data_IF_870743168779
#
_entry.id   IF_870743168779
#
_cell.length_a   1.000
_cell.length_b   1.000
_cell.length_c   1.000
_cell.angle_alpha   90.00
_cell.angle_beta   90.00
_cell.angle_gamma   90.00
#
_symmetry.space_group_name_H-M   'P 1'
#
loop_
_entity.id
_entity.type
_entity.pdbx_description
1 polymer ?
#
# COMPACT_ATOMS: atom_id res chain seq x y z
N UNK A 1 -11.63 0.84 33.98
CA UNK A 1 -9.82 1.20 34.18
C UNK A 1 -9.57 1.29 32.69
N UNK A 2 -8.73 1.84 32.30
CA UNK A 2 -7.66 2.47 31.19
C UNK A 2 -6.71 1.61 31.28
N UNK A 3 -6.60 0.61 30.93
CA UNK A 3 -5.45 -0.40 31.07
C UNK A 3 -3.51 0.22 30.22
N UNK A 4 -4.00 1.07 29.51
CA UNK A 4 -3.10 1.32 28.35
C UNK A 4 -2.29 2.43 29.68
N UNK A 5 -3.52 3.52 30.96
CA UNK A 5 -2.31 3.92 31.67
C UNK A 5 -2.48 3.32 32.47
N UNK A 6 -2.19 2.30 32.88
CA UNK A 6 -1.21 1.24 33.77
C UNK A 6 0.98 1.25 33.60
N UNK A 7 0.67 1.18 31.78
CA UNK A 7 1.93 1.01 31.25
C UNK A 7 3.05 2.12 30.92
N UNK A 8 4.00 2.33 31.59
CA UNK A 8 4.83 3.39 31.00
C UNK A 8 5.90 2.69 30.80
N UNK A 9 6.12 3.56 29.61
CA UNK A 9 7.10 3.42 28.61
C UNK A 9 8.22 3.28 29.54
N UNK A 10 9.38 2.33 29.58
CA UNK A 10 11.10 2.36 30.08
C UNK A 10 11.79 2.08 28.84
N UNK A 11 11.45 1.72 27.66
CA UNK A 11 12.71 1.50 27.14
C UNK A 11 11.83 1.50 25.31
N UNK A 12 13.08 2.02 24.36
CA UNK A 12 12.91 2.53 22.93
C UNK A 12 13.96 1.60 22.52
N UNK A 13 13.89 0.70 21.25
CA UNK A 13 14.96 -0.13 20.93
C UNK A 13 14.70 0.03 19.12
N UNK A 14 15.72 0.58 18.30
CA UNK A 14 15.55 1.04 16.87
C UNK A 14 16.67 -0.28 16.00
N UNK A 15 16.25 -0.74 15.67
CA UNK A 15 17.04 -1.91 14.34
C UNK A 15 16.94 -1.42 13.29
N UNK A 16 17.99 -2.05 12.36
CA UNK A 16 17.70 -2.08 11.12
C UNK A 16 17.68 -3.62 10.39
N UNK A 17 16.72 -3.97 9.78
CA UNK A 17 16.42 -5.39 9.00
C UNK A 17 16.42 -5.14 7.79
N UNK A 18 16.46 -6.10 6.85
CA UNK A 18 16.73 -6.20 5.38
C UNK A 18 14.90 -7.07 4.97
N UNK A 19 14.42 -6.30 4.12
CA UNK A 19 13.69 -6.97 3.27
C UNK A 19 14.20 -7.18 1.75
N UNK A 20 13.17 -7.97 1.83
CA UNK A 20 14.12 -9.38 0.47
C UNK A 20 12.83 -9.47 -0.58
N UNK A 21 12.68 -9.22 -1.58
CA UNK A 21 11.96 -9.58 -2.84
C UNK A 21 11.94 -10.77 -3.56
N UNK A 22 11.07 -11.85 -3.62
CA UNK A 22 11.29 -13.04 -4.16
C UNK A 22 12.00 -12.95 -5.66
N UNK A 23 12.18 -11.70 -6.68
CA UNK A 23 13.12 -11.34 -7.65
C UNK A 23 13.59 -10.36 -7.68
N UNK A 24 14.56 -9.73 -8.49
CA UNK A 24 15.00 -8.22 -8.89
C UNK A 24 13.53 -7.62 -9.50
N UNK A 25 13.28 -6.49 -8.78
CA UNK A 25 12.32 -5.74 -9.16
C UNK A 25 12.25 -4.78 -10.13
N UNK A 26 11.65 -4.88 -11.81
CA UNK A 26 11.97 -3.97 -12.66
C UNK A 26 11.56 -2.59 -12.44
N UNK A 27 11.80 -1.88 -13.99
CA UNK A 27 11.31 -0.70 -14.46
C UNK A 27 9.63 -0.25 -14.33
N UNK A 28 9.21 0.63 -13.57
CA UNK A 28 8.09 1.82 -14.13
C UNK A 28 8.02 2.78 -14.83
N UNK A 29 7.49 3.32 -14.89
CA UNK A 29 7.06 4.40 -16.19
C UNK A 29 8.55 5.57 -15.93
N UNK A 30 8.19 5.85 -14.87
CA UNK A 30 9.10 7.34 -13.85
C UNK A 30 10.22 6.79 -13.06
N UNK A 31 10.66 5.19 -12.35
CA UNK A 31 11.46 4.92 -11.80
C UNK A 31 12.12 3.85 -12.25
N UNK A 32 13.79 3.64 -12.00
CA UNK A 32 14.92 2.52 -12.66
C UNK A 32 14.11 1.32 -11.54
N UNK A 33 15.07 0.45 -12.28
CA UNK A 33 14.78 -0.69 -11.54
C UNK A 33 15.08 -0.47 -9.62
N UNK A 34 14.12 -1.16 -8.95
CA UNK A 34 13.68 -1.28 -7.33
C UNK A 34 14.96 -2.07 -6.61
N UNK A 35 15.54 -3.02 -7.42
CA UNK A 35 16.49 -4.03 -6.87
C UNK A 35 15.77 -5.31 -6.31
N UNK A 36 16.38 -5.53 -5.24
CA UNK A 36 15.97 -6.69 -5.03
C UNK A 36 15.78 -7.04 -3.01
N UNK A 37 17.00 -6.18 -3.03
CA UNK A 37 17.09 -6.15 -1.25
C UNK A 37 17.16 -4.49 -0.51
N UNK A 38 16.90 -3.97 0.39
CA UNK A 38 16.57 -3.32 0.98
C UNK A 38 16.77 -2.51 2.40
N UNK A 39 17.02 -1.91 3.14
CA UNK A 39 17.25 -1.78 4.64
C UNK A 39 15.92 -1.43 5.07
N UNK A 40 15.38 -1.55 6.13
CA UNK A 40 14.16 -0.95 6.59
C UNK A 40 14.34 -0.76 8.13
N UNK A 41 13.92 0.63 8.59
CA UNK A 41 13.87 0.99 9.90
C UNK A 41 12.64 0.36 10.78
N UNK A 42 13.24 -0.44 12.03
CA UNK A 42 12.05 -0.70 12.92
C UNK A 42 12.39 -0.07 13.93
N UNK A 43 11.12 -0.01 15.60
CA UNK A 43 11.44 0.05 16.61
C UNK A 43 10.52 -0.44 17.33
N UNK A 44 11.08 -0.86 18.67
CA UNK A 44 10.56 -1.47 19.32
C UNK A 44 10.07 -0.93 20.99
N UNK A 45 8.88 -0.67 21.07
CA UNK A 45 8.39 0.14 22.18
C UNK A 45 8.77 -0.67 23.78
N UNK A 46 8.86 -0.93 24.58
CA UNK A 46 8.74 -1.84 26.13
C UNK A 46 8.24 -0.65 26.86
N UNK A 47 6.95 -1.45 27.88
CA UNK A 47 7.03 -0.75 29.28
C UNK A 47 6.98 -1.70 30.63
N UNK A 48 7.51 -1.22 31.66
CA UNK A 48 7.73 -1.49 32.98
C UNK A 48 6.83 -2.49 33.23
N UNK A 49 5.52 -2.85 32.65
CA UNK A 49 4.43 -3.92 33.00
C UNK A 49 5.08 -4.97 31.99
N UNK A 50 6.00 -5.10 31.11
CA UNK A 50 6.72 -6.41 30.71
C UNK A 50 6.27 -6.27 29.18
N UNK A 51 5.09 -5.58 28.94
CA UNK A 51 4.59 -5.47 27.47
C UNK A 51 5.20 -5.17 26.45
N UNK A 52 5.56 -5.24 24.91
CA UNK A 52 6.23 -4.75 23.86
C UNK A 52 5.56 -4.70 22.80
N UNK A 53 5.28 -3.81 22.12
CA UNK A 53 5.14 -3.46 20.80
C UNK A 53 6.16 -3.23 19.96
N UNK A 54 6.19 -3.29 18.62
CA UNK A 54 7.21 -3.33 17.40
C UNK A 54 6.46 -2.56 16.18
N UNK A 55 6.95 -1.89 15.01
CA UNK A 55 6.70 -1.35 13.61
C UNK A 55 7.91 -0.56 13.22
N UNK A 56 7.79 -0.87 11.42
CA UNK A 56 8.42 -0.12 10.82
C UNK A 56 8.25 1.29 11.30
N UNK A 57 9.10 1.85 11.77
CA UNK A 57 9.57 3.09 12.51
C UNK A 57 11.10 3.67 12.39
N UNK A 58 11.58 4.82 12.29
CA UNK A 58 12.87 5.34 12.78
C UNK A 58 12.25 6.38 13.89
N UNK A 59 12.93 6.54 14.96
CA UNK A 59 13.19 7.17 16.01
C UNK A 59 14.38 8.24 16.35
N UNK A 60 14.48 9.18 16.35
CA UNK A 60 15.94 9.84 16.36
C UNK A 60 15.37 10.21 18.42
N UNK A 61 16.87 10.19 18.87
CA UNK A 61 17.33 10.14 20.10
C UNK A 61 16.62 11.20 21.57
N UNK A 62 16.37 12.23 20.57
CA UNK A 62 15.18 13.30 21.28
C UNK A 62 13.69 13.32 21.11
N UNK A 63 13.07 12.20 20.27
CA UNK A 63 12.27 11.80 20.09
C UNK A 63 11.69 10.68 21.59
N UNK A 64 12.97 9.76 21.57
CA UNK A 64 12.90 8.61 22.69
C UNK A 64 12.62 8.85 24.11
N UNK A 65 13.84 10.50 24.21
CA UNK A 65 13.80 11.17 25.28
C UNK A 65 12.33 11.45 26.10
N UNK A 66 11.59 11.36 24.53
CA UNK A 66 9.95 12.39 25.02
C UNK A 66 9.31 11.63 25.29
N UNK A 67 9.22 10.10 24.83
CA UNK A 67 8.36 9.00 25.62
C UNK A 67 8.99 8.52 26.61
N UNK A 68 10.02 8.26 27.33
CA UNK A 68 10.38 7.72 28.22
C UNK A 68 10.18 8.23 30.04
N UNK A 69 9.37 6.97 30.28
CA UNK A 69 8.71 7.06 31.70
C UNK A 69 7.32 7.76 31.78
N UNK A 70 6.74 8.19 30.81
CA UNK A 70 5.45 8.24 30.25
C UNK A 70 4.39 7.29 29.94
N UNK A 71 3.10 7.27 30.67
CA UNK A 71 2.49 6.64 30.12
C UNK A 71 1.80 6.04 28.46
N UNK A 72 1.88 4.97 28.08
CA UNK A 72 1.21 4.43 26.64
C UNK A 72 -0.06 5.55 26.62
N UNK A 73 -1.45 5.77 27.46
CA UNK A 73 -2.30 6.52 27.44
C UNK A 73 -1.95 8.22 26.99
N UNK A 74 -0.88 8.87 27.33
CA UNK A 74 -0.76 10.00 26.90
C UNK A 74 -0.44 10.10 25.55
N UNK A 75 0.00 9.14 24.85
CA UNK A 75 0.54 8.70 23.27
C UNK A 75 -0.58 7.97 22.33
N UNK A 76 -1.13 7.20 22.80
CA UNK A 76 -2.40 6.19 22.25
C UNK A 76 -3.60 6.66 22.89
N UNK A 77 -4.46 6.80 21.88
CA UNK A 77 -6.16 6.28 22.28
C UNK A 77 -6.79 5.62 21.68
N UNK A 78 -7.45 4.58 21.82
CA UNK A 78 -8.43 3.43 21.61
C UNK A 78 -9.15 4.18 20.34
N UNK A 79 -9.71 5.48 20.49
CA UNK A 79 -10.81 5.61 19.50
C UNK A 79 -10.49 6.78 18.48
N UNK A 80 -8.73 7.05 18.71
CA UNK A 80 -8.30 8.12 17.59
C UNK A 80 -6.96 7.69 17.12
N UNK A 81 -6.03 6.51 17.51
CA UNK A 81 -4.77 6.08 17.48
C UNK A 81 -4.11 7.06 18.33
N UNK A 82 -2.66 7.71 17.88
CA UNK A 82 -1.59 7.72 18.26
C UNK A 82 -1.99 9.45 18.48
N UNK A 83 -1.38 10.06 19.06
CA UNK A 83 -1.24 11.64 19.25
C UNK A 83 -0.47 11.88 18.20
N UNK A 84 -0.20 13.44 17.99
CA UNK A 84 0.56 14.09 16.73
C UNK A 84 2.12 13.94 17.19
N UNK A 85 2.50 13.67 18.42
CA UNK A 85 3.33 13.61 19.52
C UNK A 85 4.54 12.44 18.89
N UNK A 86 3.68 11.41 18.90
CA UNK A 86 3.69 10.13 18.93
C UNK A 86 3.69 9.40 17.68
N UNK A 87 3.93 9.86 16.21
CA UNK A 87 3.23 9.35 15.12
C UNK A 87 4.84 8.76 14.62
N UNK A 88 5.54 9.15 15.01
CA UNK A 88 6.92 8.39 14.71
C UNK A 88 7.36 6.59 15.30
N UNK A 89 6.05 7.00 16.69
CA UNK A 89 6.26 5.30 16.81
C UNK A 89 4.93 4.31 17.03
N UNK A 90 4.05 5.17 15.95
CA UNK A 90 2.40 4.93 15.66
C UNK A 90 1.87 3.62 15.04
N UNK A 91 3.01 2.95 14.73
CA UNK A 91 2.86 1.77 14.28
C UNK A 91 3.04 0.32 15.78
N UNK A 92 4.39 0.84 16.01
CA UNK A 92 4.27 0.59 17.38
C UNK A 92 3.76 0.66 18.63
N UNK A 93 3.22 1.63 18.92
CA UNK A 93 2.32 1.62 19.82
C UNK A 93 0.84 1.03 19.14
N UNK A 94 0.28 0.78 17.91
CA UNK A 94 -1.25 0.41 17.78
C UNK A 94 -0.94 -1.46 18.15
N UNK A 95 0.69 -1.76 17.82
CA UNK A 95 0.91 -3.32 18.54
C UNK A 95 0.88 -3.40 19.40
N UNK A 96 1.65 -2.46 20.26
CA UNK A 96 1.47 -2.43 21.58
C UNK A 96 -0.02 -2.32 22.26
N UNK A 97 -0.98 -1.31 22.04
CA UNK A 97 -2.17 -1.57 22.37
C UNK A 97 -2.75 -2.78 22.44
N UNK A 98 -3.04 -3.46 21.25
CA UNK A 98 -3.67 -4.64 20.58
C UNK A 98 -3.09 -5.46 21.71
N UNK A 99 -1.98 -5.55 21.98
CA UNK A 99 -0.69 -6.44 22.90
C UNK A 99 -1.38 -6.64 24.50
N UNK A 100 -1.28 -5.38 24.98
CA UNK A 100 -1.69 -5.24 26.25
C UNK A 100 -3.57 -5.31 26.27
N UNK A 101 -4.48 -5.10 25.54
CA UNK A 101 -5.86 -5.33 25.18
C UNK A 101 -6.09 -7.18 24.87
N UNK A 102 -5.04 -7.44 24.88
CA UNK A 102 -4.57 -9.30 24.41
C UNK A 102 -5.87 -9.41 22.85
N UNK A 103 -5.74 -8.45 22.08
CA UNK A 103 -6.68 -8.32 20.93
C UNK A 103 -5.98 -7.58 19.28
N UNK A 104 -6.11 -8.47 18.36
CA UNK A 104 -5.94 -7.99 17.41
C UNK A 104 -5.81 -7.05 16.91
N UNK A 105 -5.37 -6.15 15.96
CA UNK A 105 -5.76 -4.55 15.97
C UNK A 105 -6.90 -4.34 14.73
N UNK A 106 -6.27 -5.33 13.97
CA UNK A 106 -8.39 -5.11 13.11
C UNK A 106 -9.49 -5.40 14.05
N UNK A 107 -9.65 -5.79 14.93
CA UNK A 107 -10.73 -6.24 15.81
C UNK A 107 -10.56 -5.19 16.85
N UNK A 108 -9.18 -4.27 17.40
CA UNK A 108 -9.58 -3.09 18.06
C UNK A 108 -10.60 -2.08 17.02
N UNK A 109 -10.06 -2.07 15.40
CA UNK A 109 -10.68 -1.19 15.18
C UNK A 109 -12.48 -1.34 14.67
N UNK A 110 -12.98 -2.87 14.93
CA UNK A 110 -14.43 -2.90 15.18
C UNK A 110 -14.47 -3.78 14.24
N UNK A 111 -13.50 -4.52 13.39
CA UNK A 111 -14.07 -5.55 12.46
C UNK A 111 -14.22 -7.31 13.13
N UNK A 112 -15.13 -8.01 11.75
CA UNK A 112 -15.62 -9.22 12.79
C UNK A 112 -15.24 -10.27 11.97
N UNK A 113 -14.44 -9.43 10.60
CA UNK A 113 -13.98 -10.69 9.57
C UNK A 113 -12.38 -10.55 9.33
N UNK A 114 -11.48 -11.43 9.48
CA UNK A 114 -10.17 -11.27 9.46
C UNK A 114 -9.58 -10.97 7.51
N UNK A 115 -10.31 -11.70 6.62
CA UNK A 115 -10.37 -11.96 5.27
C UNK A 115 -10.40 -10.64 4.53
N UNK A 116 -10.07 -10.77 3.40
CA UNK A 116 -9.61 -8.98 2.21
C UNK A 116 -9.02 -9.74 1.18
N UNK A 117 -9.48 -9.54 -0.16
CA UNK A 117 -8.85 -9.28 -1.17
C UNK A 117 -7.56 -8.91 -1.19
N UNK A 118 -6.56 -9.44 -1.97
CA UNK A 118 -5.01 -8.88 -1.93
C UNK A 118 -4.28 -9.17 -3.72
N UNK A 119 -3.43 -8.03 -4.37
CA UNK A 119 -3.21 -8.38 -5.34
C UNK A 119 -2.01 -7.88 -5.46
N UNK A 120 -1.15 -8.69 -6.13
CA UNK A 120 0.30 -8.68 -6.46
C UNK A 120 0.60 -7.23 -6.88
N UNK A 121 1.57 -6.00 -6.41
CA UNK A 121 1.70 -5.21 -6.79
C UNK A 121 3.18 -4.70 -8.26
N UNK A 122 3.67 -5.96 -8.13
CA UNK A 122 4.80 -6.36 -8.32
C UNK A 122 5.06 -6.66 -9.75
N UNK A 123 4.69 -6.48 -10.51
CA UNK A 123 4.38 -7.07 -12.29
C UNK A 123 5.49 -5.36 -12.41
N UNK A 124 6.29 -5.56 -13.11
CA UNK A 124 7.28 -4.96 -13.67
C UNK A 124 7.87 -4.83 -15.07
N UNK A 125 8.59 -3.81 -15.66
CA UNK A 125 8.63 -4.07 -17.03
C UNK A 125 9.99 -4.70 -16.76
N UNK A 126 9.52 -6.19 -16.32
CA UNK A 126 10.35 -7.21 -16.58
C UNK A 126 10.73 -7.78 -18.22
N UNK A 127 9.74 -7.29 -18.79
CA UNK A 127 9.98 -7.54 -20.54
C UNK A 127 11.19 -6.99 -21.10
N UNK A 128 11.42 -5.54 -20.64
CA UNK A 128 12.58 -4.88 -20.69
C UNK A 128 13.74 -5.14 -20.32
N UNK A 129 13.88 -6.04 -19.51
CA UNK A 129 15.16 -6.30 -18.49
C UNK A 129 16.59 -7.18 -19.39
N UNK A 130 17.49 -6.25 -19.95
CA UNK A 130 18.38 -7.20 -20.95
C UNK A 130 19.44 -7.98 -19.75
N UNK A 131 19.13 -8.13 -18.70
CA UNK A 131 19.78 -9.11 -17.94
C UNK A 131 18.88 -10.06 -17.58
N UNK A 132 17.39 -10.44 -17.70
CA UNK A 132 16.79 -11.45 -17.38
C UNK A 132 16.45 -12.86 -17.95
N UNK A 133 16.36 -13.64 -17.23
CA UNK A 133 16.43 -15.03 -17.58
C UNK A 133 15.65 -15.58 -18.71
N UNK A 134 14.55 -14.64 -18.94
CA UNK A 134 13.24 -15.06 -19.84
C UNK A 134 13.85 -13.71 -20.60
N UNK A 135 13.45 -13.66 -22.03
CA UNK A 135 13.28 -12.49 -22.78
C UNK A 135 11.82 -12.02 -23.14
N UNK A 136 11.83 -10.45 -23.01
CA UNK A 136 10.32 -10.04 -23.55
C UNK A 136 9.53 -10.85 -22.40
N UNK A 137 8.09 -10.49 -23.56
CA UNK A 137 6.87 -10.87 -22.45
C UNK A 137 6.65 -12.02 -21.98
N UNK A 138 7.54 -13.13 -22.07
CA UNK A 138 7.57 -14.50 -20.85
C UNK A 138 8.55 -14.08 -19.81
N UNK A 139 9.29 -13.15 -19.66
CA UNK A 139 9.23 -12.57 -17.92
C UNK A 139 8.28 -12.07 -17.54
N UNK A 140 7.66 -11.27 -17.85
CA UNK A 140 6.41 -11.08 -17.13
C UNK A 140 5.78 -11.85 -16.79
N UNK A 141 4.95 -12.98 -17.60
CA UNK A 141 3.92 -13.84 -17.32
C UNK A 141 4.54 -14.85 -16.00
N UNK A 142 6.21 -15.25 -16.31
CA UNK A 142 6.75 -15.82 -15.33
C UNK A 142 6.69 -15.31 -13.77
N UNK A 143 6.88 -13.73 -13.79
CA UNK A 143 6.45 -12.89 -12.69
C UNK A 143 5.32 -13.50 -12.05
N UNK A 144 4.34 -13.35 -12.62
CA UNK A 144 2.84 -13.60 -12.77
C UNK A 144 2.86 -14.92 -11.96
N UNK A 145 3.45 -15.65 -12.58
CA UNK A 145 3.10 -17.13 -12.31
C UNK A 145 4.05 -17.62 -10.96
N UNK A 146 4.67 -16.79 -10.42
CA UNK A 146 5.99 -16.75 -9.19
C UNK A 146 5.18 -16.47 -8.31
N UNK A 147 4.06 -14.97 -8.59
CA UNK A 147 3.62 -14.59 -7.56
C UNK A 147 1.88 -15.00 -7.37
N UNK A 148 1.54 -15.98 -8.08
CA UNK A 148 0.10 -16.86 -8.01
C UNK A 148 0.57 -18.33 -7.27
N UNK A 149 1.57 -18.86 -7.68
CA UNK A 149 2.35 -19.50 -6.33
C UNK A 149 2.59 -19.07 -4.71
N UNK A 150 2.95 -18.07 -4.54
CA UNK A 150 2.85 -17.55 -3.42
C UNK A 150 1.61 -17.20 -3.04
N UNK A 151 0.18 -17.43 -3.62
CA UNK A 151 -1.08 -17.05 -3.25
C UNK A 151 -1.83 -15.89 -3.58
N UNK A 152 -0.72 -15.13 -4.70
CA UNK A 152 -1.98 -14.14 -5.29
C UNK A 152 -2.76 -14.67 -6.35
N UNK A 153 -4.01 -13.93 -6.69
CA UNK A 153 -4.56 -14.65 -7.85
C UNK A 153 -5.41 -13.31 -8.69
N UNK A 154 -4.85 -12.09 -8.57
CA UNK A 154 -5.03 -10.81 -8.95
C UNK A 154 -3.43 -10.12 -8.57
N UNK A 155 -3.00 -8.78 -10.23
CA UNK A 155 -2.06 -8.45 -10.41
C UNK A 155 -2.43 -7.09 -11.07
N UNK A 156 -1.25 -6.20 -10.47
CA UNK A 156 -1.29 -5.18 -10.99
C UNK A 156 -0.09 -4.80 -11.86
N UNK A 157 -0.66 -4.88 -13.23
CA UNK A 157 0.59 -4.32 -14.41
C UNK A 157 0.69 -3.06 -14.31
N UNK A 158 2.30 -2.58 -14.61
CA UNK A 158 3.17 -1.05 -14.80
C UNK A 158 2.75 -1.28 -16.25
N UNK A 159 2.54 -0.37 -16.70
CA UNK A 159 1.99 0.31 -18.03
C UNK A 159 3.08 1.61 -18.11
N UNK A 160 2.86 2.39 -19.14
CA UNK A 160 3.61 3.19 -19.68
C UNK A 160 4.99 3.56 -19.93
N UNK A 161 5.35 1.89 -20.66
CA UNK A 161 6.42 2.07 -21.55
C UNK A 161 6.83 2.98 -22.53
N UNK A 162 6.35 3.47 -23.26
CA UNK A 162 6.45 4.74 -24.18
C UNK A 162 7.04 5.95 -23.26
N UNK A 163 6.86 6.17 -22.22
CA UNK A 163 6.89 7.38 -21.67
C UNK A 163 8.37 7.82 -21.22
N UNK A 164 9.62 6.62 -21.75
CA UNK A 164 10.90 6.91 -21.13
C UNK A 164 11.70 5.73 -21.91
N UNK A 165 11.14 4.20 -22.06
CA UNK A 165 12.19 3.24 -21.93
C UNK A 165 11.85 2.54 -23.64
N UNK A 166 10.43 2.83 -24.09
CA UNK A 166 10.07 3.00 -25.48
C UNK A 166 9.79 4.07 -26.57
N UNK A 167 9.83 3.75 -27.53
CA UNK A 167 9.20 4.89 -28.72
C UNK A 167 7.32 4.99 -28.23
N UNK A 168 6.96 5.89 -28.27
CA UNK A 168 5.91 6.12 -27.79
C UNK A 168 4.51 4.88 -28.11
N UNK A 169 4.73 4.56 -29.76
CA UNK A 169 3.71 3.79 -30.23
C UNK A 169 3.77 2.56 -30.11
N UNK A 170 5.30 2.05 -30.01
CA UNK A 170 5.91 1.20 -29.80
C UNK A 170 5.44 0.20 -28.19
N UNK A 171 5.91 1.31 -27.00
CA UNK A 171 5.55 1.49 -25.72
C UNK A 171 4.09 1.00 -25.75
N UNK A 172 3.11 1.89 -26.32
CA UNK A 172 1.29 1.92 -25.94
C UNK A 172 1.06 0.47 -26.42
N UNK A 173 1.66 0.09 -27.72
CA UNK A 173 1.17 -1.40 -28.51
C UNK A 173 1.82 -2.13 -27.32
N UNK A 174 3.08 -2.41 -26.60
CA UNK A 174 3.97 -3.28 -25.62
C UNK A 174 2.91 -3.88 -24.33
N UNK A 175 2.21 -2.38 -23.89
CA UNK A 175 1.45 -2.28 -22.97
C UNK A 175 0.15 -2.97 -22.80
N UNK A 176 -0.64 -2.52 -23.98
CA UNK A 176 -1.88 -3.66 -24.74
C UNK A 176 -1.24 -4.92 -24.96
N UNK A 177 -0.50 -5.18 -25.39
CA UNK A 177 0.12 -6.59 -25.90
C UNK A 177 0.14 -7.40 -24.52
N UNK A 178 1.27 -7.01 -23.53
CA UNK A 178 1.26 -7.30 -22.05
C UNK A 178 -0.44 -7.65 -21.42
N UNK A 179 -1.33 -6.67 -21.56
CA UNK A 179 -2.68 -7.04 -20.63
C UNK A 179 -3.39 -7.45 -21.09
N UNK A 180 -3.43 -8.17 -22.68
CA UNK A 180 -4.70 -9.30 -23.32
C UNK A 180 -3.42 -10.33 -22.38
N UNK A 181 -2.52 -10.71 -22.76
CA UNK A 181 -1.05 -11.75 -22.76
C UNK A 181 -1.90 -12.51 -20.71
N UNK A 182 -1.84 -11.42 -20.18
CA UNK A 182 -1.66 -11.80 -18.60
C UNK A 182 -3.55 -12.44 -18.58
N UNK A 183 -4.54 -11.26 -19.04
CA UNK A 183 -5.78 -11.62 -19.48
C UNK A 183 -5.83 -13.19 -19.61
N UNK A 184 -5.28 -13.61 -20.65
CA UNK A 184 -5.60 -14.63 -21.12
C UNK A 184 -4.97 -15.79 -20.69
N UNK A 185 -3.69 -15.30 -19.75
CA UNK A 185 -3.23 -16.60 -18.53
C UNK A 185 -3.44 -16.77 -17.52
N UNK A 186 -4.43 -15.33 -17.21
CA UNK A 186 -5.41 -15.88 -15.82
C UNK A 186 -6.63 -15.15 -16.13
N UNK A 187 -7.70 -16.36 -16.15
CA UNK A 187 -9.13 -15.24 -17.26
C UNK A 187 -9.86 -14.85 -15.83
N UNK A 188 -9.90 -15.78 -14.71
CA UNK A 188 -10.12 -14.63 -13.63
C UNK A 188 -9.80 -14.05 -12.61
N UNK A 189 -8.88 -13.70 -12.66
CA UNK A 189 -7.76 -12.20 -12.05
C UNK A 189 -8.82 -10.97 -12.17
N UNK A 190 -8.53 -9.93 -11.01
CA UNK A 190 -8.76 -9.26 -11.41
C UNK A 190 -7.32 -8.16 -11.66
N UNK A 191 -7.27 -7.56 -13.00
CA UNK A 191 -6.42 -6.95 -13.55
C UNK A 191 -6.22 -5.84 -13.14
N UNK A 192 -5.17 -5.17 -12.46
CA UNK A 192 -5.37 -3.28 -12.41
C UNK A 192 -3.98 -3.15 -13.21
N UNK A 193 -4.16 -1.58 -13.65
CA UNK A 193 -2.67 -0.90 -14.28
C UNK A 193 -2.40 0.19 -13.53
N UNK A 194 -1.03 0.52 -13.84
CA UNK A 194 -0.77 1.52 -12.94
C UNK A 194 0.18 2.21 -14.03
N UNK A 195 -0.13 3.37 -14.42
CA UNK A 195 1.04 4.19 -15.45
C UNK A 195 2.23 4.71 -14.93
N UNK A 196 1.30 5.58 -13.57
CA UNK A 196 2.82 5.52 -12.85
C UNK A 196 2.80 7.69 -13.49
N UNK A 197 1.62 8.29 -13.91
CA UNK A 197 1.60 8.95 -14.93
C UNK A 197 2.62 9.09 -16.40
N UNK A 198 2.55 8.47 -16.69
CA UNK A 198 3.43 8.12 -17.87
C UNK A 198 2.52 7.57 -19.11
N UNK A 199 1.27 8.25 -19.36
CA UNK A 199 0.49 8.72 -20.15
C UNK A 199 0.12 10.40 -20.59
N UNK A 200 -0.82 10.15 -21.55
CA UNK A 200 -1.35 11.74 -21.98
C UNK A 200 -2.76 11.15 -21.70
N UNK A 201 -3.78 11.77 -21.29
CA UNK A 201 -5.54 11.51 -21.44
C UNK A 201 -5.88 11.20 -22.83
N UNK A 202 -5.06 11.68 -24.07
CA UNK A 202 -5.78 10.77 -25.24
C UNK A 202 -4.94 9.31 -25.28
N UNK A 203 -3.60 9.51 -24.64
CA UNK A 203 -2.86 8.20 -24.74
C UNK A 203 -3.86 7.18 -23.91
N UNK A 204 -3.85 7.41 -22.68
CA UNK A 204 -4.83 6.16 -21.66
C UNK A 204 -6.31 6.16 -22.74
N UNK A 205 -6.87 7.18 -22.52
CA UNK A 205 -7.87 6.53 -23.56
C UNK A 205 -8.00 5.58 -24.43
N UNK A 206 -7.29 5.80 -25.46
CA UNK A 206 -6.66 4.90 -26.64
C UNK A 206 -6.47 3.52 -26.25
N UNK A 207 -5.60 3.21 -25.26
CA UNK A 207 -5.25 2.29 -24.81
C UNK A 207 -6.47 1.13 -23.74
N UNK A 208 -7.37 2.15 -23.15
CA UNK A 208 -8.42 1.66 -22.78
C UNK A 208 -9.26 0.78 -23.67
N UNK A 209 -9.75 1.76 -24.70
CA UNK A 209 -10.36 0.90 -25.96
C UNK A 209 -10.05 -0.19 -26.50
N UNK A 210 -8.32 -0.40 -26.67
CA UNK A 210 -7.64 -1.50 -26.94
C UNK A 210 -7.64 -2.70 -26.30
N UNK A 211 -8.00 -2.54 -24.25
CA UNK A 211 -7.79 -3.28 -23.47
C UNK A 211 -9.01 -3.81 -23.12
N UNK A 212 -10.27 -2.75 -23.55
CA UNK A 212 -11.75 -2.73 -23.12
C UNK A 212 -12.35 -4.22 -22.93
N UNK A 213 -11.72 -5.69 -23.74
CA UNK A 213 -12.09 -7.03 -23.57
C UNK A 213 -11.40 -7.75 -22.17
N UNK A 214 -10.66 -6.61 -21.64
CA UNK A 214 -9.97 -7.60 -20.93
C UNK A 214 -10.79 -7.10 -19.72
N UNK A 215 -11.53 -6.03 -19.26
CA UNK A 215 -12.30 -5.77 -17.86
C UNK A 215 -11.15 -5.61 -16.92
N UNK A 216 -10.84 -4.71 -17.53
CA UNK A 216 -9.74 -3.81 -16.05
C UNK A 216 -10.78 -3.69 -14.52
N UNK A 217 -9.84 -3.72 -13.42
CA UNK A 217 -10.38 -3.71 -12.67
C UNK A 217 -10.07 -1.96 -11.71
N UNK A 218 -9.10 -1.89 -12.26
CA UNK A 218 -8.92 -0.18 -12.24
C UNK A 218 -7.89 0.40 -13.00
N UNK A 219 -7.92 1.97 -13.49
CA UNK A 219 -6.61 2.26 -13.64
C UNK A 219 -6.09 3.25 -12.79
N UNK A 220 -4.38 2.96 -12.70
CA UNK A 220 -3.75 4.48 -11.22
C UNK A 220 -3.05 5.10 -11.97
N UNK A 221 -3.14 6.05 -11.42
CA UNK A 221 -2.28 7.41 -12.38
C UNK A 221 -1.96 7.15 -13.94
N UNK A 222 -3.03 7.48 -14.54
CA UNK A 222 -2.69 7.67 -15.67
C UNK A 222 -1.84 8.71 -15.98
N UNK A 223 -2.18 9.87 -15.36
CA UNK A 223 -1.25 11.00 -15.49
C UNK A 223 -1.30 11.89 -14.56
N UNK A 224 -0.73 13.12 -14.40
CA UNK A 224 -0.75 13.65 -13.15
C UNK A 224 -2.40 14.19 -12.93
N UNK A 225 -2.33 13.51 -11.51
CA UNK A 225 -4.38 13.92 -10.83
C UNK A 225 -4.73 14.98 -10.97
N UNK A 226 -3.81 16.17 -10.43
CA UNK A 226 -4.33 17.42 -10.81
C UNK A 226 -4.67 17.89 -12.33
N UNK A 227 -4.91 17.11 -13.10
CA UNK A 227 -5.52 17.09 -14.76
C UNK A 227 -7.01 16.64 -14.69
N UNK A 228 -7.82 17.89 -14.20
CA UNK A 228 -9.37 17.45 -14.95
C UNK A 228 -9.68 17.40 -15.25
N UNK A 229 -9.10 17.90 -16.81
CA UNK A 229 -9.76 17.61 -18.03
C UNK A 229 -9.60 16.49 -18.18
N UNK A 230 -8.53 15.73 -18.35
CA UNK A 230 -7.69 14.53 -18.22
C UNK A 230 -8.24 13.43 -17.96
N UNK A 231 -8.82 13.75 -16.43
CA UNK A 231 -9.68 12.78 -15.44
C UNK A 231 -11.48 12.96 -16.53
N UNK A 232 -11.68 14.33 -16.55
CA UNK A 232 -13.12 13.67 -17.26
C UNK A 232 -13.30 13.57 -18.77
N UNK A 233 -12.10 13.73 -19.73
CA UNK A 233 -12.45 12.60 -20.62
C UNK A 233 -11.76 10.71 -20.37
N UNK A 234 -10.69 10.98 -19.64
CA UNK A 234 -10.64 9.32 -18.60
C UNK A 234 -12.16 8.49 -18.52
N UNK A 235 -13.00 9.61 -18.02
CA UNK A 235 -14.22 9.15 -17.58
C UNK A 235 -15.26 8.89 -18.35
N UNK A 236 -15.21 9.52 -19.19
CA UNK A 236 -16.26 9.32 -20.60
C UNK A 236 -15.85 8.61 -21.42
N UNK A 237 -14.28 8.11 -21.70
CA UNK A 237 -13.81 6.62 -22.23
C UNK A 237 -13.84 5.53 -21.30
N UNK A 238 -14.13 5.57 -19.95
CA UNK A 238 -14.52 4.24 -19.16
C UNK A 238 -16.24 4.42 -18.99
N UNK A 239 -16.58 5.13 -19.34
CA UNK A 239 -18.06 5.26 -19.41
C UNK A 239 -18.35 4.27 -21.06
N UNK A 240 -17.80 4.17 -22.03
CA UNK A 240 -18.64 4.35 -23.54
C UNK A 240 -17.64 2.58 -23.26
N UNK A 241 -16.63 2.80 -23.06
CA UNK A 241 -15.45 0.90 -23.36
C UNK A 241 -15.41 0.18 -22.11
N UNK A 242 -15.73 0.49 -21.03
CA UNK A 242 -15.30 -0.68 -20.03
C UNK A 242 -15.68 -0.18 -18.16
N UNK A 243 -17.33 -0.30 -18.44
CA UNK A 243 -17.91 1.13 -17.47
C UNK A 243 -17.73 0.49 -16.29
N UNK A 244 -17.64 -0.51 -15.81
CA UNK A 244 -16.64 -1.12 -14.86
C UNK A 244 -15.90 -1.26 -13.97
N UNK A 245 -14.77 0.02 -14.74
CA UNK A 245 -13.21 -0.20 -14.75
C UNK A 245 -12.72 0.75 -13.40
N UNK A 246 -12.05 0.95 -12.72
CA UNK A 246 -12.37 2.33 -11.57
C UNK A 246 -11.24 2.88 -12.00
N UNK A 247 -11.11 4.12 -11.23
CA UNK A 247 -10.12 5.09 -11.08
C UNK A 247 -9.13 5.43 -9.73
N UNK A 248 -7.94 4.79 -10.00
CA UNK A 248 -7.39 5.18 -8.69
C UNK A 248 -6.21 5.82 -8.73
N UNK A 249 -6.41 6.63 -7.93
CA UNK A 249 -5.14 7.92 -7.64
C UNK A 249 -4.81 8.35 -6.31
N UNK A 250 -3.56 9.47 -6.10
CA UNK A 250 -3.65 9.95 -4.92
C UNK A 250 -2.58 9.75 -3.79
N UNK A 251 -1.36 8.83 -4.46
CA UNK A 251 -0.18 8.68 -4.13
C UNK A 251 0.47 9.77 -3.92
N UNK A 252 0.12 10.43 -4.08
CA UNK A 252 0.53 12.30 -3.92
C UNK A 252 2.00 12.26 -4.79
N UNK A 253 2.62 11.86 -5.79
CA UNK A 253 4.15 13.06 -6.68
C UNK A 253 4.42 13.85 -6.55
N UNK A 254 3.51 15.24 -6.46
CA UNK A 254 3.53 16.22 -7.77
C UNK A 254 4.37 17.37 -6.63
N UNK A 255 5.62 16.80 -5.88
CA UNK A 255 6.77 17.30 -5.21
C UNK A 255 6.05 17.51 -4.07
N UNK A 256 4.93 17.31 -3.78
CA UNK A 256 4.93 17.60 -2.36
C UNK A 256 4.91 16.58 -1.30
N UNK A 257 5.65 15.33 -1.32
CA UNK A 257 6.53 14.73 -0.72
C UNK A 257 7.54 14.94 -0.47
N UNK A 258 8.00 15.69 -1.50
CA UNK A 258 9.56 16.28 -1.16
C UNK A 258 9.82 17.28 -0.36
N UNK A 259 8.99 18.48 0.46
CA UNK A 259 9.27 18.71 1.56
C UNK A 259 9.36 17.80 2.41
N UNK A 260 9.99 17.91 3.44
CA UNK A 260 10.72 16.99 4.79
C UNK A 260 9.18 16.90 5.45
N UNK A 261 8.97 15.54 5.69
CA UNK A 261 7.22 15.20 6.05
C UNK A 261 7.32 16.41 7.62
N UNK A 262 6.84 17.25 7.23
CA UNK A 262 6.50 18.43 8.37
C UNK A 262 5.44 17.03 9.58
N UNK A 263 5.50 17.52 10.56
CA UNK A 263 4.94 17.24 11.67
C UNK A 263 3.33 16.62 10.47
N UNK A 264 2.99 15.68 10.26
CA UNK A 264 2.06 15.02 10.04
C UNK A 264 0.25 16.06 9.29
N UNK A 265 0.24 16.65 10.18
CA UNK A 265 -0.69 17.32 9.95
C UNK A 265 -0.74 18.67 9.10
N UNK A 266 0.09 19.34 8.47
CA UNK A 266 0.10 20.20 7.73
C UNK A 266 0.13 19.52 6.00
N UNK A 267 0.65 18.35 5.51
CA UNK A 267 0.94 17.70 4.02
C UNK A 267 -0.51 17.71 4.10
N UNK A 268 -1.54 17.26 5.27
CA UNK A 268 -2.76 16.49 4.82
C UNK A 268 -4.11 17.00 4.49
N UNK A 269 -4.07 18.39 5.07
CA UNK A 269 -5.06 19.16 5.08
C UNK A 269 -5.14 19.50 3.84
N UNK A 270 -4.49 20.03 3.55
CA UNK A 270 -5.01 21.06 1.49
C UNK A 270 -4.69 19.13 0.70
N UNK A 271 -4.24 18.90 0.61
CA UNK A 271 -4.16 17.60 -0.07
C UNK A 271 -5.26 16.57 0.06
N UNK A 272 -5.65 16.33 1.05
CA UNK A 272 -7.24 15.51 1.26
C UNK A 272 -8.11 16.04 1.00
N UNK A 273 -8.41 17.12 0.80
CA UNK A 273 -9.20 18.54 0.45
C UNK A 273 -9.69 18.02 -0.94
N UNK A 274 -8.28 18.50 -1.59
CA UNK A 274 -8.41 18.05 -3.02
C UNK A 274 -9.22 16.61 -3.72
N UNK A 275 -8.42 15.84 -3.07
CA UNK A 275 -8.41 14.37 -3.62
C UNK A 275 -10.33 13.95 -3.45
N UNK A 276 -10.55 14.30 -1.85
CA UNK A 276 -11.89 14.44 -1.45
C UNK A 276 -12.67 15.20 -2.60
N UNK A 277 -12.32 16.18 -3.19
CA UNK A 277 -13.03 16.72 -4.51
C UNK A 277 -13.11 16.32 -5.50
N UNK A 278 -11.95 15.52 -6.36
CA UNK A 278 -11.83 14.72 -7.18
C UNK A 278 -12.84 13.12 -7.12
N UNK A 279 -13.02 12.60 -5.57
CA UNK A 279 -13.88 11.76 -5.58
C UNK A 279 -15.36 11.95 -5.58
N UNK A 280 -15.49 13.31 -4.87
CA UNK A 280 -17.11 13.45 -4.97
C UNK A 280 -17.54 13.92 -6.47
N UNK A 281 -16.53 14.31 -7.25
CA UNK A 281 -16.79 14.99 -8.09
C UNK A 281 -16.84 13.57 -9.32
N UNK A 282 -16.95 12.16 -8.85
CA UNK A 282 -17.08 10.98 -9.73
C UNK A 282 -15.67 10.87 -10.17
N UNK A 283 -14.87 11.93 -10.63
CA UNK A 283 -13.43 11.26 -10.94
C UNK A 283 -12.27 10.37 -10.50
N UNK A 284 -12.44 10.03 -9.63
CA UNK A 284 -11.22 9.12 -9.02
C UNK A 284 -12.39 8.34 -7.90
N UNK A 285 -12.36 7.02 -7.93
CA UNK A 285 -13.30 5.89 -7.20
C UNK A 285 -12.17 5.45 -5.98
N UNK A 286 -10.93 5.13 -5.90
CA UNK A 286 -10.18 4.85 -4.89
C UNK A 286 -9.07 5.62 -4.67
N UNK A 287 -8.86 5.93 -3.20
CA UNK A 287 -7.75 6.95 -2.92
C UNK A 287 -6.32 5.96 -2.27
N UNK A 288 -5.25 6.71 -2.98
CA UNK A 288 -3.83 5.40 -3.13
C UNK A 288 -3.23 5.97 -1.66
N UNK A 289 -3.27 6.63 -0.96
CA UNK A 289 -2.24 7.52 -0.24
C UNK A 289 -1.41 6.35 0.54
N UNK A 290 -0.19 6.38 0.90
CA UNK A 290 1.00 5.35 0.84
C UNK A 290 0.99 5.36 2.40
N UNK A 291 0.78 4.41 3.04
CA UNK A 291 0.26 3.91 4.00
C UNK A 291 1.65 3.64 5.14
N UNK A 292 2.95 3.98 4.40
CA UNK A 292 4.40 4.23 5.06
C UNK A 292 4.82 6.08 5.42
N UNK A 293 3.91 6.55 4.04
CA UNK A 293 4.02 8.53 4.48
C UNK A 293 3.31 8.81 5.33
N UNK A 294 1.63 8.20 5.18
CA UNK A 294 0.60 8.83 5.60
C UNK A 294 0.25 8.19 6.93
N UNK A 295 1.10 7.20 7.29
CA UNK A 295 0.61 6.61 9.05
C UNK A 295 -0.57 5.92 9.18
N UNK A 296 -0.56 4.77 10.04
CA UNK A 296 -1.57 4.14 10.09
C UNK A 296 -2.43 4.87 11.34
N UNK A 297 -2.43 6.07 11.34
CA UNK A 297 -3.28 6.59 12.43
C UNK A 297 -3.92 7.43 11.96
N UNK A 298 -3.42 8.25 10.53
CA UNK A 298 -4.32 9.00 9.70
C UNK A 298 -4.92 8.01 8.70
N UNK A 299 -4.82 6.78 7.97
CA UNK A 299 -5.57 6.43 7.54
C UNK A 299 -6.39 5.74 8.74
N UNK A 300 -6.39 5.29 9.51
CA UNK A 300 -7.66 4.94 10.93
C UNK A 300 -8.47 6.63 10.92
N UNK A 301 -8.28 7.12 10.44
CA UNK A 301 -8.95 8.93 10.76
C UNK A 301 -9.60 9.34 9.35
N UNK A 302 -8.91 9.49 8.63
CA UNK A 302 -9.48 8.77 6.84
C UNK A 302 -10.61 8.33 6.50
N UNK A 303 -10.24 6.93 6.70
CA UNK A 303 -11.10 5.70 6.23
C UNK A 303 -12.47 6.24 6.14
N UNK A 304 -13.21 6.46 7.54
CA UNK A 304 -14.73 6.69 7.93
C UNK A 304 -14.98 8.27 6.77
N UNK A 305 -14.22 8.70 6.76
CA UNK A 305 -14.51 10.25 5.84
C UNK A 305 -14.46 9.74 4.50
N UNK A 306 -13.80 9.02 3.91
CA UNK A 306 -13.51 8.35 2.86
C UNK A 306 -15.06 7.71 2.60
N UNK A 307 -15.27 6.56 3.51
CA UNK A 307 -16.96 6.08 3.36
C UNK A 307 -17.91 6.71 3.62
N UNK A 308 -18.02 7.65 4.43
CA UNK A 308 -19.08 8.93 4.17
C UNK A 308 -19.59 9.63 3.06
N UNK A 309 -18.29 9.83 1.80
CA UNK A 309 -18.46 10.49 1.13
C UNK A 309 -19.13 9.51 -0.56
N UNK A 310 -18.83 7.88 -0.21
CA UNK A 310 -18.88 6.89 -0.87
C UNK A 310 -17.54 6.78 -2.26
N UNK A 311 -16.53 6.77 -1.45
CA UNK A 311 -15.53 7.05 -1.85
C UNK A 311 -14.37 5.66 -1.34
N UNK A 312 -13.47 4.75 -2.36
CA UNK A 312 -13.25 4.02 -1.69
C UNK A 312 -11.54 4.01 -0.79
N UNK A 313 -10.59 3.58 -0.04
CA UNK A 313 -9.64 3.66 0.43
C UNK A 313 -8.81 2.35 0.15
N UNK A 314 -7.66 2.10 -1.12
CA UNK A 314 -6.42 1.21 -1.09
C UNK A 314 -4.93 2.14 -0.47
N UNK A 315 -4.53 1.53 0.88
CA UNK A 315 -3.48 2.29 1.22
C UNK A 315 -2.43 1.90 0.26
N UNK A 316 -1.68 2.49 -0.54
CA UNK A 316 -0.60 1.99 -1.49
C UNK A 316 0.94 1.51 -0.48
N UNK A 317 1.05 0.48 -0.69
CA UNK A 317 1.87 -0.84 0.35
C UNK A 317 3.44 -1.02 -0.18
N UNK A 318 3.49 -0.58 -1.70
CA UNK A 318 4.64 -1.18 -1.95
C UNK A 318 5.76 -0.56 -1.32
N UNK A 319 7.23 -1.00 -1.87
CA UNK A 319 8.18 -1.16 -1.34
C UNK A 319 8.59 -1.61 -0.17
N UNK A 320 7.36 -2.32 0.71
CA UNK A 320 7.74 -3.08 1.97
C UNK A 320 6.58 -3.92 2.71
N UNK A 321 7.01 -5.66 2.64
CA UNK A 321 6.02 -6.08 2.00
C UNK A 321 5.28 -6.36 3.72
N UNK A 322 5.25 -5.96 4.74
CA UNK A 322 4.44 -5.58 5.60
C UNK A 322 3.85 -4.67 5.83
N UNK A 323 4.05 -3.92 5.50
CA UNK A 323 2.81 -2.56 5.08
C UNK A 323 1.42 -2.84 4.07
N UNK A 324 1.60 -4.02 3.45
CA UNK A 324 0.72 -5.41 2.88
C UNK A 324 -0.58 -5.76 4.46
N UNK A 325 0.20 -6.28 5.11
CA UNK A 325 -0.30 -6.44 6.72
C UNK A 325 -0.93 -5.25 7.22
N UNK A 326 -0.01 -3.73 6.99
CA UNK A 326 -0.80 -2.75 8.06
C UNK A 326 -1.86 -2.42 6.77
N UNK A 327 -1.89 -2.46 5.44
CA UNK A 327 -2.69 -2.04 4.72
C UNK A 327 -4.38 -2.90 4.79
N UNK A 328 -4.50 -4.32 5.25
CA UNK A 328 -4.66 -5.24 5.61
C UNK A 328 -5.89 -5.37 7.01
N UNK A 329 -4.68 -5.06 8.29
CA UNK A 329 -5.66 -4.89 8.98
C UNK A 329 -6.72 -3.43 9.49
N UNK A 330 -5.97 -2.80 8.75
CA UNK A 330 -7.03 -1.29 8.50
C UNK A 330 -8.37 -1.76 7.73
N UNK A 331 -8.33 -2.16 6.70
CA UNK A 331 -9.33 -2.49 5.92
C UNK A 331 -10.28 -3.71 6.34
N UNK A 332 -9.44 -5.13 7.02
CA UNK A 332 -10.04 -5.53 8.16
C UNK A 332 -10.74 -5.07 9.12
N UNK A 333 -9.90 -4.06 9.69
CA UNK A 333 -11.17 -3.30 10.73
C UNK A 333 -12.15 -2.31 10.61
N UNK A 334 -11.76 -1.18 9.54
CA UNK A 334 -12.41 -0.21 9.50
C UNK A 334 -13.54 -0.59 8.20
N UNK A 335 -13.57 -1.55 6.89
CA UNK A 335 -14.16 -1.57 6.16
C UNK A 335 -13.41 -0.49 4.53
N UNK A 336 -14.03 -0.52 3.50
CA UNK A 336 -14.36 0.32 2.57
C UNK A 336 -12.42 0.54 1.89
N UNK A 337 -11.99 -0.80 2.08
CA UNK A 337 -10.73 -0.93 1.20
C UNK A 337 -11.23 -2.39 0.40
N UNK A 338 -11.27 -1.91 -0.90
CA UNK A 338 -12.07 -2.93 -2.19
C UNK A 338 -11.19 -4.46 -2.01
N UNK A 339 -9.79 -4.18 -2.37
CA UNK A 339 -8.38 -4.88 -2.59
C UNK A 339 -7.18 -4.30 -2.04
N UNK A 340 -6.46 -4.94 -1.38
CA UNK A 340 -5.09 -4.23 -0.76
C UNK A 340 -3.91 -4.41 -1.93
N UNK A 341 -3.08 -3.81 -1.80
CA UNK A 341 -1.86 -4.09 -2.46
C UNK A 341 -0.90 -4.83 -1.97
N UNK A 342 -0.72 -6.16 -2.40
CA UNK A 342 0.50 -7.30 -2.25
C UNK A 342 2.07 -6.69 -2.62
N UNK A 343 2.77 -6.74 -1.35
CA UNK A 343 4.46 -6.44 -2.04
C UNK A 343 4.71 -7.66 -1.29
N UNK A 344 4.63 -8.36 -2.90
CA UNK A 344 5.39 -9.87 -2.43
C UNK A 344 6.69 -10.23 -2.03
N UNK A 345 7.17 -11.53 -1.02
CA UNK A 345 8.60 -10.80 -0.15
C UNK A 345 8.57 -11.27 1.64
N UNK A 346 9.31 -10.83 2.11
CA UNK A 346 9.84 -11.12 3.23
C UNK A 346 10.62 -9.87 4.11
N UNK A 347 10.54 -9.85 5.17
CA UNK A 347 11.29 -9.16 6.27
C UNK A 347 12.77 -9.86 7.05
N UNK A 348 14.11 -10.14 7.03
CA UNK A 348 14.61 -10.86 7.65
C UNK A 348 14.32 -10.53 8.95
N UNK A 349 14.32 -11.18 9.79
CA UNK A 349 13.78 -11.42 11.19
C UNK A 349 12.32 -10.99 11.58
N UNK A 350 11.49 -11.06 10.80
CA UNK A 350 10.64 -11.19 11.01
C UNK A 350 9.13 -12.34 10.71
N UNK A 351 8.63 -12.68 11.95
CA UNK A 351 7.46 -14.41 11.70
C UNK A 351 6.17 -12.72 11.62
N UNK A 352 6.07 -13.44 10.46
CA UNK A 352 4.39 -13.13 9.77
C UNK A 352 4.12 -14.40 9.34
N UNK A 353 4.33 -15.55 9.63
CA UNK A 353 3.44 -17.27 9.73
C UNK A 353 2.70 -16.87 9.98
N UNK A 354 1.71 -16.16 10.84
CA UNK A 354 0.47 -15.48 10.75
C UNK A 354 -0.89 -15.43 9.67
N UNK A 355 0.09 -14.84 9.13
CA UNK A 355 -0.96 -13.86 8.03
C UNK A 355 -0.39 -15.44 6.57
N UNK A 356 -2.11 -15.78 6.14
CA UNK A 356 -1.68 -16.35 5.14
C UNK A 356 -2.89 -15.66 3.59
N UNK A 357 -1.91 -15.80 2.60
CA UNK A 357 -2.29 -15.44 1.41
C UNK A 357 -2.29 -16.79 0.71
N UNK A 358 -3.85 -16.89 0.36
CA UNK A 358 -4.22 -17.98 -0.81
C UNK A 358 -5.63 -17.52 -1.74
N UNK A 359 -5.19 -18.21 -2.62
CA UNK A 359 -6.20 -17.62 -4.05
C UNK A 359 -6.71 -16.19 -4.05
N UNK A 360 -5.50 -15.24 -3.54
CA UNK A 360 -5.89 -13.96 -3.89
C UNK A 360 -6.62 -13.47 -2.38
N UNK A 361 -6.45 -13.71 -1.22
CA UNK A 361 -7.57 -13.90 -0.32
C UNK A 361 -6.16 -13.51 0.92
N UNK A 362 -6.07 -12.95 1.47
CA UNK A 362 -4.96 -12.78 2.73
C UNK A 362 -5.78 -12.80 3.96
N UNK A 363 -5.73 -13.95 5.00
CA UNK A 363 -6.02 -14.04 6.06
C UNK A 363 -5.41 -13.70 7.32
N UNK A 364 -6.25 -12.60 8.40
CA UNK A 364 -4.71 -11.91 8.95
C UNK A 364 -4.93 -12.42 10.49
N UNK A 365 -3.89 -13.04 11.23
CA UNK A 365 -4.24 -13.66 12.56
C UNK A 365 -5.33 -13.17 13.70
N UNK A 366 -5.12 -14.32 14.31
CA UNK A 366 -5.90 -13.62 15.81
C UNK A 366 -5.09 -13.25 17.26
N UNK A 367 -3.94 -13.48 16.50
CA UNK A 367 -2.76 -12.95 17.85
C UNK A 367 -2.80 -11.20 17.56
N UNK A 368 -2.72 -11.00 19.38
CA UNK A 368 -2.72 -9.59 19.47
C UNK A 368 -1.45 -8.79 18.93
N UNK A 369 -1.68 -7.51 18.55
CA UNK A 369 -0.70 -6.67 18.09
C UNK A 369 -1.51 -6.54 16.45
N UNK A 370 -0.68 -6.54 15.61
CA UNK A 370 -0.42 -6.81 14.15
C UNK A 370 -0.03 -8.25 13.80
N UNK A 371 -0.15 -9.17 15.26
CA UNK A 371 0.13 -10.53 14.51
C UNK A 371 1.49 -10.57 13.91
N UNK A 372 2.64 -10.30 14.18
CA UNK A 372 3.67 -10.44 13.77
C UNK A 372 4.80 -10.60 14.69
N UNK A 373 6.08 -11.14 15.15
CA UNK A 373 6.64 -10.44 16.11
C UNK A 373 8.05 -10.52 15.38
N UNK A 374 9.51 -10.16 16.37
CA UNK A 374 10.50 -10.01 15.77
C UNK A 374 11.22 -11.15 16.11
N UNK A 375 11.96 -11.48 15.42
CA UNK A 375 13.56 -12.81 16.09
C UNK A 375 13.96 -11.88 17.29
N UNK A 376 14.43 -12.98 18.18
CA UNK A 376 15.89 -12.48 18.95
C UNK A 376 16.87 -11.53 18.23
N UNK A 377 16.10 -10.10 17.82
CA UNK A 377 17.55 -9.55 17.42
C UNK A 377 18.74 -9.44 18.54
N UNK A 378 19.73 -10.41 18.28
CA UNK A 378 21.18 -10.60 18.84
C UNK A 378 21.95 -8.73 18.40
#
# INVERSE_FOLDING_TARGET
MNLLADHIIDRIESHTLERVYPRRIGWNAKNGPHGQRAQVAVCQVFTDQGASGWGFCAVTEEEERRFMGRSVAEFFNLATGSTLEALSIDRALHDLAGKILGQPVWRMLGGCDGRIPVYSGAIYFDDLNPQGEAPGTDALLAACDQDAAAGHAHFKLKIGRGFRYMDKTAGQTRDVEVTHLVRAHFPDAHILVDANDGYTPEGICAYLEQVAACKLYWVEEPFEENNIEGLQRLRAAIQKSSPDTLVADGEARNGRLQDPPGPFGKWQAAHLDELYALGQAGLVDVLLMDIGAMGFTAWRQVMPKLMARSIQGSPHAWSEPCKTYYAAQLGCGLGGVPIVEGVPGYVEGVDDSGYVLQDGILTLPEAPGFGMALDNLQ
#
